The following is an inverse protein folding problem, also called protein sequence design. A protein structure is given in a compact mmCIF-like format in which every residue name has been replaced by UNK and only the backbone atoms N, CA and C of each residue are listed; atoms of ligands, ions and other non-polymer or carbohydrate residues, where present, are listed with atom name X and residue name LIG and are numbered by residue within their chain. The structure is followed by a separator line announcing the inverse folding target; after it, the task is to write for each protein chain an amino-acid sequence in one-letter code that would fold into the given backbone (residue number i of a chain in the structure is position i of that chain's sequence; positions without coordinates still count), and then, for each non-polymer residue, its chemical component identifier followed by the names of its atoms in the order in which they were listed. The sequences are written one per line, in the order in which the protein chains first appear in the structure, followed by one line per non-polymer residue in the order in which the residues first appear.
data_IF_214132296161
#
_entry.id   IF_214132296161
#
_cell.length_a   1.000
_cell.length_b   1.000
_cell.length_c   1.000
_cell.angle_alpha   90.00
_cell.angle_beta   90.00
_cell.angle_gamma   90.00
#
_symmetry.space_group_name_H-M   'P 1'
#
loop_
_entity.id
_entity.type
_entity.pdbx_description
1 polymer ?
#
# COMPACT_ATOMS: atom_id res chain seq x y z
N UNK A 1 22.16 3.60 -15.82
CA UNK A 1 22.68 3.36 -14.99
C UNK A 1 21.16 2.83 -13.95
N UNK A 2 21.16 2.59 -13.04
CA UNK A 2 19.93 1.91 -12.62
C UNK A 2 19.13 2.96 -12.13
N UNK A 3 19.58 4.21 -12.14
CA UNK A 3 19.09 5.42 -11.65
C UNK A 3 18.29 6.14 -12.70
N UNK A 4 18.67 6.40 -14.12
CA UNK A 4 17.88 6.54 -15.22
C UNK A 4 17.27 5.47 -15.34
N UNK A 5 17.33 4.14 -15.12
CA UNK A 5 16.16 3.21 -15.46
C UNK A 5 15.15 3.37 -14.37
N UNK A 6 15.16 3.64 -13.36
CA UNK A 6 14.58 4.11 -12.64
C UNK A 6 13.61 5.56 -13.09
N UNK A 7 14.18 6.23 -12.90
CA UNK A 7 13.65 7.20 -13.64
C UNK A 7 12.17 7.10 -14.82
N UNK A 8 12.76 6.11 -16.05
CA UNK A 8 12.03 5.99 -17.29
C UNK A 8 11.39 5.19 -16.88
N UNK A 9 11.44 4.40 -15.70
CA UNK A 9 10.42 3.13 -15.25
C UNK A 9 8.86 3.99 -14.58
N UNK A 10 9.68 4.66 -13.97
CA UNK A 10 8.47 5.49 -12.88
C UNK A 10 7.35 6.25 -13.54
N UNK A 11 7.96 7.12 -14.74
CA UNK A 11 7.61 7.98 -15.93
C UNK A 11 6.23 7.19 -16.64
N UNK A 12 7.06 5.94 -16.89
CA UNK A 12 5.75 4.64 -17.85
C UNK A 12 5.19 4.20 -16.56
N UNK A 13 4.94 3.66 -15.17
CA UNK A 13 4.21 3.58 -14.42
C UNK A 13 2.88 3.98 -13.62
N UNK A 14 3.67 5.40 -13.48
CA UNK A 14 2.78 6.52 -12.96
C UNK A 14 2.77 8.14 -14.23
N UNK A 15 1.97 7.79 -15.19
CA UNK A 15 1.56 8.56 -16.08
C UNK A 15 1.03 9.33 -14.92
N UNK A 16 1.18 11.19 -15.64
CA UNK A 16 0.28 12.44 -14.62
C UNK A 16 -1.52 11.83 -15.00
N UNK A 17 -2.42 12.20 -13.91
CA UNK A 17 -3.80 12.13 -13.66
C UNK A 17 -3.97 12.72 -15.24
N UNK A 18 -5.26 12.14 -15.97
CA UNK A 18 -6.08 12.74 -17.35
C UNK A 18 -6.10 13.94 -16.91
N UNK A 19 -6.45 14.47 -17.85
CA UNK A 19 -6.62 16.53 -17.62
C UNK A 19 -8.07 16.83 -17.81
N UNK A 20 -8.95 15.17 -17.89
CA UNK A 20 -10.68 15.77 -17.70
C UNK A 20 -10.92 14.30 -16.73
N UNK A 21 -11.23 14.97 -15.68
CA UNK A 21 -12.21 13.80 -14.60
C UNK A 21 -13.16 13.19 -15.06
N UNK A 22 -13.10 11.41 -14.89
CA UNK A 22 -13.63 11.06 -15.33
C UNK A 22 -14.97 10.78 -14.72
N UNK A 23 -15.24 11.66 -13.50
CA UNK A 23 -16.20 11.64 -12.22
C UNK A 23 -17.35 12.98 -12.94
N UNK A 24 -18.05 12.66 -13.07
CA UNK A 24 -19.00 13.95 -13.41
C UNK A 24 -19.45 14.88 -12.62
N UNK A 25 -19.27 16.47 -13.14
CA UNK A 25 -19.49 17.38 -12.41
C UNK A 25 -20.56 17.28 -11.14
N UNK A 26 -21.64 17.04 -11.68
CA UNK A 26 -22.79 16.76 -10.86
C UNK A 26 -22.98 15.19 -9.98
N UNK A 27 -22.10 14.92 -10.38
CA UNK A 27 -21.64 12.97 -9.45
C UNK A 27 -21.94 13.27 -7.43
N UNK A 28 -23.01 12.86 -7.37
CA UNK A 28 -23.71 13.00 -5.98
C UNK A 28 -22.56 11.72 -5.17
N UNK A 29 -21.99 11.93 -4.46
CA UNK A 29 -21.18 11.29 -4.02
C UNK A 29 -22.26 10.31 -2.47
N UNK A 30 -22.51 9.00 -2.77
CA UNK A 30 -23.57 8.34 -1.28
C UNK A 30 -23.05 9.36 0.04
N UNK A 31 -23.69 9.21 1.06
CA UNK A 31 -23.49 10.05 2.67
C UNK A 31 -22.40 9.12 3.12
N UNK A 32 -21.16 9.75 3.73
CA UNK A 32 -20.38 8.98 4.47
C UNK A 32 -21.00 8.11 5.41
N UNK A 33 -20.27 6.91 6.02
CA UNK A 33 -20.61 5.82 6.50
C UNK A 33 -20.61 6.45 8.03
N UNK A 34 -21.75 7.01 8.79
CA UNK A 34 -21.72 7.72 9.74
C UNK A 34 -20.72 6.61 11.55
N UNK A 35 -20.54 5.58 11.06
CA UNK A 35 -20.09 4.93 12.60
C UNK A 35 -19.19 4.01 11.34
N UNK A 36 -18.01 3.53 11.36
CA UNK A 36 -17.57 2.13 10.66
C UNK A 36 -17.02 1.22 12.01
N UNK A 37 -17.37 1.77 13.01
CA UNK A 37 -16.97 0.32 14.10
C UNK A 37 -16.12 0.80 14.67
N UNK A 38 -15.04 0.57 15.57
CA UNK A 38 -13.63 0.25 15.98
C UNK A 38 -13.30 -0.92 15.35
N UNK A 39 -12.04 -0.67 15.32
CA UNK A 39 -11.34 -1.66 14.63
C UNK A 39 -10.86 -2.52 15.71
N UNK A 40 -10.96 -3.75 15.52
CA UNK A 40 -10.69 -5.02 16.71
C UNK A 40 -9.48 -5.51 16.18
N UNK A 41 -8.62 -6.35 16.97
CA UNK A 41 -7.64 -7.51 17.46
C UNK A 41 -7.61 -8.69 16.08
N UNK A 42 -8.94 -8.95 16.26
CA UNK A 42 -9.17 -9.82 14.95
C UNK A 42 -9.13 -9.44 13.46
N UNK A 43 -9.68 -8.37 13.05
CA UNK A 43 -9.45 -7.74 11.77
C UNK A 43 -7.85 -7.42 11.65
N UNK A 44 -7.02 -7.07 12.91
CA UNK A 44 -5.83 -6.84 12.39
C UNK A 44 -4.60 -8.05 12.12
N UNK A 45 -5.32 -9.05 12.76
CA UNK A 45 -4.87 -11.19 12.73
C UNK A 45 -4.91 -11.29 11.58
N UNK A 46 -6.66 -10.87 10.77
CA UNK A 46 -6.45 -11.73 9.76
C UNK A 46 -5.93 -10.92 8.73
N UNK A 47 -6.03 -9.03 8.86
CA UNK A 47 -5.09 -8.73 7.70
C UNK A 47 -3.40 -9.28 8.07
N UNK A 48 -3.04 -8.84 8.99
CA UNK A 48 -1.55 -9.81 8.87
C UNK A 48 -1.55 -11.32 8.28
N UNK A 49 -2.55 -12.14 8.94
CA UNK A 49 -2.45 -13.32 7.81
C UNK A 49 -2.75 -13.60 6.34
N UNK A 50 -3.14 -12.43 5.76
CA UNK A 50 -2.80 -12.55 4.40
C UNK A 50 -1.77 -11.76 3.98
N UNK A 51 -0.89 -11.17 4.68
CA UNK A 51 0.17 -10.88 3.99
C UNK A 51 1.25 -11.69 3.46
N UNK A 52 1.81 -11.27 1.89
CA UNK A 52 2.52 -12.08 1.81
C UNK A 52 4.31 -11.97 2.34
N UNK A 53 4.61 -13.10 3.14
CA UNK A 53 5.51 -12.35 4.12
C UNK A 53 7.19 -12.10 3.83
N UNK A 54 7.01 -11.94 1.96
CA UNK A 54 8.32 -11.55 1.32
C UNK A 54 8.43 -10.62 0.55
N UNK A 55 7.33 -9.79 0.62
CA UNK A 55 6.37 -8.63 -0.09
C UNK A 55 8.58 -7.88 0.19
N UNK A 56 8.60 -6.97 -0.54
CA UNK A 56 9.69 -5.61 -0.73
C UNK A 56 9.40 -4.58 0.44
N UNK A 57 9.88 -4.42 1.36
CA UNK A 57 9.47 -3.38 2.92
C UNK A 57 9.45 -1.91 2.13
N UNK A 58 8.58 -1.20 2.72
CA UNK A 58 8.60 0.16 2.28
C UNK A 58 10.22 0.76 3.08
N UNK A 59 9.92 1.93 2.98
CA UNK A 59 10.72 2.77 3.61
C UNK A 59 11.38 2.80 4.72
N UNK A 60 10.46 1.90 5.93
CA UNK A 60 10.69 1.86 7.09
C UNK A 60 11.90 0.45 7.41
N UNK A 61 11.58 -0.17 5.98
CA UNK A 61 12.42 -1.68 5.94
C UNK A 61 11.91 -2.91 7.40
N UNK A 62 10.48 -2.60 7.47
CA UNK A 62 10.23 -3.71 8.12
C UNK A 62 9.20 -4.44 7.04
N UNK A 63 9.71 -5.78 7.20
CA UNK A 63 9.40 -6.32 6.13
C UNK A 63 7.91 -7.32 6.98
N UNK A 64 6.58 -8.14 6.10
CA UNK A 64 5.77 -8.22 6.24
C UNK A 64 6.08 -9.55 7.40
N UNK A 65 7.26 -10.13 7.11
CA UNK A 65 7.71 -11.49 8.00
C UNK A 65 7.31 -11.29 9.35
N UNK A 66 7.99 -9.98 10.16
CA UNK A 66 8.07 -9.31 10.96
C UNK A 66 6.66 -9.67 11.92
N UNK A 67 5.60 -9.03 10.69
CA UNK A 67 4.13 -8.64 11.70
C UNK A 67 3.46 -10.06 11.59
N UNK A 68 3.90 -11.50 10.80
CA UNK A 68 3.61 -12.37 10.91
C UNK A 68 4.12 -13.71 11.96
N UNK A 69 5.36 -13.38 11.87
CA UNK A 69 6.18 -13.92 13.39
C UNK A 69 5.84 -13.47 14.57
N UNK A 70 5.25 -11.65 14.90
CA UNK A 70 5.55 -11.12 16.20
C UNK A 70 4.21 -10.55 16.09
N UNK A 71 2.82 -11.22 15.51
CA UNK A 71 2.16 -10.60 15.75
C UNK A 71 1.13 -10.70 17.32
N UNK A 72 1.54 -11.59 17.57
CA UNK A 72 0.65 -11.91 19.51
C UNK A 72 1.81 -10.59 19.95
N UNK A 73 2.30 -10.31 20.07
CA UNK A 73 3.17 -9.06 20.56
C UNK A 73 2.84 -7.50 19.70
N UNK A 74 2.98 -7.33 18.34
CA UNK A 74 2.21 -6.47 17.86
C UNK A 74 1.03 -5.61 17.83
N UNK A 75 -0.11 -6.78 17.68
CA UNK A 75 -1.34 -6.57 17.61
C UNK A 75 -2.18 -5.26 18.81
N UNK A 76 -1.91 -5.73 20.23
CA UNK A 76 -2.13 -5.23 21.06
C UNK A 76 -1.65 -3.31 20.96
N UNK A 77 -0.75 -3.34 20.10
CA UNK A 77 0.72 -1.89 19.84
C UNK A 77 -0.51 -1.41 18.48
N UNK A 78 -0.71 -2.11 17.68
CA UNK A 78 -1.54 -2.10 16.56
C UNK A 78 -2.61 -1.34 16.61
N UNK A 79 -3.27 -1.89 17.28
CA UNK A 79 -5.31 -1.85 17.81
C UNK A 79 -4.79 -0.39 18.21
N UNK A 80 -4.13 0.07 19.38
CA UNK A 80 -4.27 1.24 19.82
C UNK A 80 -3.87 2.69 19.06
N UNK A 81 -2.76 2.37 17.74
CA UNK A 81 -2.29 3.26 17.03
C UNK A 81 -3.66 3.53 15.95
N UNK A 82 -4.22 2.88 15.73
CA UNK A 82 -5.00 2.26 14.72
C UNK A 82 -6.44 2.84 15.40
N UNK A 83 -6.82 2.98 16.61
CA UNK A 83 -7.82 3.74 17.55
C UNK A 83 -7.72 5.02 17.17
N UNK A 84 -6.12 5.43 17.80
CA UNK A 84 -5.84 7.21 17.46
C UNK A 84 -5.77 7.65 16.37
N UNK A 85 -5.93 6.57 15.37
CA UNK A 85 -6.10 7.70 14.03
C UNK A 85 -7.79 8.24 13.72
N UNK A 86 -8.06 7.40 13.91
CA UNK A 86 -10.11 7.13 13.66
C UNK A 86 -10.27 8.39 14.51
N UNK A 87 -9.75 8.33 16.28
CA UNK A 87 -10.05 9.73 17.03
C UNK A 87 -9.53 10.91 16.68
N UNK A 88 -8.22 10.64 16.28
CA UNK A 88 -7.83 12.22 16.10
C UNK A 88 -7.68 12.65 14.68
N UNK A 89 -8.56 11.82 13.67
CA UNK A 89 -8.69 11.71 12.23
C UNK A 89 -7.32 12.45 11.97
N UNK A 90 -6.67 11.58 11.82
CA UNK A 90 -5.16 12.10 11.73
C UNK A 90 -4.55 10.73 10.95
N UNK A 91 -3.47 11.15 10.17
CA UNK A 91 -2.25 9.93 9.72
C UNK A 91 -1.14 10.15 9.71
N UNK A 92 -0.49 9.41 9.86
CA UNK A 92 0.98 9.23 10.23
C UNK A 92 1.63 9.98 8.65
N UNK A 93 2.29 10.78 8.55
CA UNK A 93 2.42 11.17 6.91
C UNK A 93 3.08 10.55 6.43
N UNK A 94 4.22 9.95 6.39
CA UNK A 94 4.83 8.81 5.99
C UNK A 94 4.83 7.44 5.69
N UNK A 95 3.07 7.26 6.24
CA UNK A 95 2.34 6.21 5.61
C UNK A 95 1.91 6.17 4.08
N UNK A 96 1.86 7.79 3.60
CA UNK A 96 1.75 7.95 2.25
C UNK A 96 3.30 7.74 1.40
N UNK A 97 3.91 7.23 1.74
CA UNK A 97 5.64 7.09 1.14
C UNK A 97 5.88 5.17 1.11
N UNK A 98 5.68 4.91 -0.41
CA UNK A 98 6.26 3.61 -0.82
C UNK A 98 7.25 3.79 -1.36
N UNK A 99 7.96 2.07 -1.79
CA UNK A 99 8.68 1.75 -2.47
C UNK A 99 8.11 0.83 -3.43
N UNK A 100 8.76 1.26 -4.79
CA UNK A 100 8.20 0.29 -6.08
C UNK A 100 9.61 -0.29 -6.36
N UNK A 101 9.93 -1.46 -5.92
CA UNK A 101 10.96 -2.49 -6.53
C UNK A 101 10.26 -3.02 -8.05
N UNK A 102 10.77 -3.10 -8.92
CA UNK A 102 11.17 -3.63 -10.44
C UNK A 102 12.29 -4.05 -10.60
N UNK A 103 11.55 -5.59 -10.74
CA UNK A 103 12.87 -6.85 -10.92
C UNK A 103 12.45 -6.81 -12.63
N UNK A 104 13.53 -7.92 -13.14
CA UNK A 104 13.41 -8.58 -14.31
C UNK A 104 12.80 -9.68 -14.09
N UNK A 105 11.59 -9.70 -14.64
CA UNK A 105 11.09 -11.25 -14.90
C UNK A 105 11.74 -12.37 -15.45
N UNK A 106 12.74 -13.68 -14.75
CA UNK A 106 13.64 -14.61 -14.84
C UNK A 106 12.81 -15.14 -16.04
N UNK A 107 13.97 -15.17 -16.97
CA UNK A 107 13.21 -15.87 -18.28
C UNK A 107 13.43 -15.58 -19.58
N UNK A 108 13.10 -13.92 -19.18
CA UNK A 108 12.66 -13.19 -20.23
C UNK A 108 13.78 -11.97 -20.41
N UNK A 109 14.98 -12.71 -21.51
CA UNK A 109 15.58 -11.51 -21.93
C UNK A 109 15.84 -10.64 -22.93
N UNK A 110 14.34 -9.92 -23.36
CA UNK A 110 13.45 -9.60 -24.50
C UNK A 110 12.10 -8.92 -23.44
N UNK A 111 12.34 -7.68 -23.67
CA UNK A 111 10.46 -7.13 -23.04
C UNK A 111 10.30 -6.44 -24.38
N UNK A 112 10.43 -6.51 -25.05
CA UNK A 112 9.84 -5.70 -26.54
C UNK A 112 8.91 -7.11 -27.28
N UNK A 113 8.97 -8.32 -26.63
CA UNK A 113 8.07 -9.49 -27.93
C UNK A 113 6.90 -9.19 -26.83
N UNK A 114 5.69 -8.66 -27.24
CA UNK A 114 4.54 -9.37 -26.45
C UNK A 114 4.46 -10.47 -26.50
N UNK A 115 3.40 -11.15 -25.29
CA UNK A 115 2.85 -12.08 -24.85
C UNK A 115 1.66 -12.72 -26.25
N UNK A 116 1.61 -13.64 -26.64
CA UNK A 116 0.30 -13.76 -27.66
C UNK A 116 -0.31 -14.62 -26.17
#
# INVERSE_FOLDING_TARGET
TNEEKSEALAKAFFPPPPAVSSVQEEYVYPEEIANPGEITEEQIKRSIAKLQPHKAPGPDGIHNIVFKQCKDILVPHLLRIFHAIFLLNTYYAPWRDFTTVVLRKPGWPDYTVTKA
#
